data_IF_055736083786
#
_entry.id   IF_055736083786
#
_cell.length_a   1.000
_cell.length_b   1.000
_cell.length_c   1.000
_cell.angle_alpha   90.00
_cell.angle_beta   90.00
_cell.angle_gamma   90.00
#
_symmetry.space_group_name_H-M   'P 1'
#
loop_
_entity.id
_entity.type
_entity.pdbx_description
1 polymer ?
#
# COMPACT_ATOMS: atom_id res chain seq x y z
N UNK A 1 3.93 -45.39 -12.22
CA UNK A 1 3.53 -44.85 -11.25
C UNK A 1 3.42 -44.85 -9.32
N UNK A 2 4.14 -44.97 -9.20
CA UNK A 2 4.75 -45.16 -7.50
C UNK A 2 5.26 -44.08 -6.79
N UNK A 3 5.99 -43.46 -7.56
CA UNK A 3 6.71 -42.20 -7.17
C UNK A 3 6.03 -41.22 -6.97
N UNK A 4 4.69 -40.65 -7.57
CA UNK A 4 4.02 -39.65 -7.75
C UNK A 4 2.92 -39.84 -6.37
N UNK A 5 3.00 -40.59 -5.97
CA UNK A 5 1.91 -40.93 -3.83
C UNK A 5 3.05 -40.48 -3.32
N UNK A 6 4.12 -40.28 -2.85
CA UNK A 6 4.75 -39.77 -1.95
C UNK A 6 5.01 -38.36 -2.12
N UNK A 7 5.05 -37.28 -2.79
CA UNK A 7 5.46 -36.50 -2.69
C UNK A 7 4.11 -35.52 -2.65
N UNK A 8 2.61 -35.65 -2.20
CA UNK A 8 1.84 -34.98 -2.42
C UNK A 8 1.35 -35.42 -0.55
N UNK A 9 2.57 -36.36 0.06
CA UNK A 9 2.04 -36.53 1.58
C UNK A 9 3.22 -35.70 2.42
N UNK A 10 3.57 -34.62 2.25
CA UNK A 10 4.15 -33.86 2.64
C UNK A 10 3.28 -32.20 3.06
N UNK A 11 2.46 -32.16 2.99
CA UNK A 11 1.20 -30.73 2.44
C UNK A 11 0.34 -31.04 3.61
N UNK A 12 0.68 -31.72 4.97
CA UNK A 12 -0.05 -31.86 6.04
C UNK A 12 0.83 -31.45 7.32
N UNK A 13 1.15 -30.51 7.31
CA UNK A 13 2.26 -29.56 8.43
C UNK A 13 0.78 -29.09 8.83
N UNK A 14 0.16 -29.62 10.04
CA UNK A 14 -0.72 -29.01 10.64
C UNK A 14 -0.08 -27.90 11.55
N UNK A 15 -1.06 -26.73 11.39
CA UNK A 15 -1.32 -25.41 12.01
C UNK A 15 -1.23 -25.82 13.80
N UNK A 16 0.24 -25.79 14.23
CA UNK A 16 0.09 -26.00 15.76
C UNK A 16 -0.66 -24.80 16.03
N UNK A 17 -1.67 -24.50 16.89
CA UNK A 17 -2.04 -23.53 17.62
C UNK A 17 -1.59 -22.83 18.64
N UNK A 18 -0.30 -22.46 18.62
CA UNK A 18 0.56 -21.47 19.32
C UNK A 18 -0.16 -20.40 20.47
N UNK A 19 -0.10 -21.14 21.86
CA UNK A 19 -0.97 -20.31 22.61
C UNK A 19 -0.15 -19.51 23.65
N UNK A 20 -0.40 -17.50 23.12
CA UNK A 20 0.69 -16.95 23.64
C UNK A 20 0.18 -16.73 25.22
N UNK A 21 1.27 -16.46 26.39
CA UNK A 21 0.29 -16.35 27.21
C UNK A 21 1.87 -14.33 27.76
N UNK A 22 1.48 -13.65 28.63
CA UNK A 22 2.14 -12.71 28.93
C UNK A 22 2.49 -12.96 30.58
N UNK A 23 3.42 -12.59 30.92
CA UNK A 23 3.65 -13.01 32.58
C UNK A 23 2.91 -11.79 33.45
N UNK A 24 2.00 -12.07 34.23
CA UNK A 24 1.26 -11.06 34.84
C UNK A 24 2.07 -9.77 35.47
N UNK A 25 1.68 -8.87 35.18
CA UNK A 25 2.20 -7.14 35.42
C UNK A 25 2.46 -7.04 36.66
N UNK A 26 2.72 -7.75 37.84
CA UNK A 26 3.34 -7.48 39.07
C UNK A 26 3.93 -8.14 39.93
N UNK A 27 4.94 -9.22 39.06
CA UNK A 27 5.68 -10.14 39.87
C UNK A 27 6.84 -10.73 38.92
N UNK A 28 8.17 -10.53 39.32
CA UNK A 28 9.03 -11.53 38.38
C UNK A 28 8.80 -12.64 38.81
N UNK A 29 8.52 -13.74 37.97
CA UNK A 29 8.25 -15.23 38.07
C UNK A 29 9.36 -16.14 37.71
N UNK A 30 9.37 -16.59 38.62
CA UNK A 30 10.65 -18.36 38.84
C UNK A 30 10.37 -18.96 37.48
N UNK A 31 10.80 -19.51 36.22
CA UNK A 31 10.61 -20.23 35.68
C UNK A 31 11.91 -21.48 36.16
N UNK A 32 10.77 -23.03 36.36
CA UNK A 32 11.58 -23.45 37.11
C UNK A 32 11.94 -24.91 35.80
N UNK A 33 12.71 -25.88 36.36
CA UNK A 33 13.20 -27.01 35.54
C UNK A 33 11.88 -28.10 35.58
N UNK A 34 11.14 -28.41 36.75
CA UNK A 34 9.55 -29.02 36.95
C UNK A 34 8.92 -28.64 37.64
N UNK A 35 7.95 -29.48 37.15
CA UNK A 35 6.52 -29.15 38.04
C UNK A 35 6.31 -28.90 39.77
N UNK A 36 7.75 -28.76 40.09
CA UNK A 36 7.51 -28.56 41.76
C UNK A 36 8.35 -27.12 41.96
N UNK A 37 7.66 -26.87 43.05
CA UNK A 37 8.85 -25.94 43.92
C UNK A 37 10.22 -26.11 44.08
N UNK A 38 10.20 -27.70 44.22
CA UNK A 38 11.84 -27.76 44.41
C UNK A 38 13.11 -28.00 43.43
N UNK A 39 12.46 -27.94 42.23
CA UNK A 39 13.03 -28.42 41.10
C UNK A 39 13.81 -26.62 40.99
N UNK A 40 14.99 -27.09 40.02
CA UNK A 40 16.02 -25.72 40.12
C UNK A 40 15.48 -24.90 39.06
N UNK A 41 15.35 -23.10 39.44
CA UNK A 41 15.06 -22.22 38.96
C UNK A 41 16.38 -21.93 37.49
N UNK A 42 15.37 -21.86 36.39
CA UNK A 42 15.74 -21.98 35.12
C UNK A 42 16.29 -20.47 34.44
N UNK A 43 15.18 -19.70 35.05
CA UNK A 43 15.49 -18.62 34.66
C UNK A 43 14.15 -17.54 35.26
N UNK A 44 14.44 -16.32 35.83
CA UNK A 44 13.68 -15.60 36.53
C UNK A 44 12.97 -14.51 34.95
N UNK A 45 11.68 -14.79 35.02
CA UNK A 45 11.04 -14.02 34.01
C UNK A 45 10.83 -12.38 34.70
N UNK A 46 11.14 -11.25 33.92
CA UNK A 46 10.51 -9.71 34.25
C UNK A 46 9.00 -9.83 34.15
N UNK A 47 8.52 -8.91 34.60
CA UNK A 47 6.78 -8.87 34.14
C UNK A 47 6.78 -8.20 33.03
N UNK A 48 5.67 -8.66 32.07
CA UNK A 48 5.28 -8.21 31.21
C UNK A 48 5.94 -9.19 30.03
N UNK A 49 6.64 -9.84 30.22
CA UNK A 49 7.27 -11.18 29.09
C UNK A 49 6.32 -11.88 28.51
N UNK A 50 6.59 -11.98 27.53
CA UNK A 50 5.90 -12.50 26.05
C UNK A 50 6.63 -14.02 26.29
N UNK A 51 5.46 -14.79 26.60
CA UNK A 51 6.11 -16.57 26.60
C UNK A 51 4.88 -17.01 25.84
N UNK A 52 5.23 -18.52 24.83
CA UNK A 52 4.29 -18.97 24.33
C UNK A 52 4.21 -20.51 25.43
N UNK A 53 2.93 -20.74 26.16
CA UNK A 53 2.76 -21.55 26.60
C UNK A 53 2.45 -22.79 26.12
N UNK A 54 3.42 -24.04 25.54
CA UNK A 54 3.45 -25.10 24.78
C UNK A 54 2.61 -26.43 25.79
N UNK A 55 2.36 -25.94 27.19
CA UNK A 55 1.40 -27.35 27.82
C UNK A 55 1.00 -26.97 29.54
N UNK A 56 0.11 -27.42 29.52
CA UNK A 56 -0.65 -27.14 31.15
C UNK A 56 -1.01 -28.34 31.41
N UNK A 57 -0.15 -28.75 32.92
CA UNK A 57 -0.55 -29.56 33.59
C UNK A 57 -0.96 -29.17 34.98
N UNK A 58 -2.07 -29.57 35.55
CA UNK A 58 -2.77 -28.98 36.56
C UNK A 58 -2.32 -27.58 37.26
N UNK A 59 -1.20 -27.18 38.21
CA UNK A 59 -0.87 -25.80 38.72
C UNK A 59 0.25 -25.08 37.65
N UNK A 60 0.45 -25.98 37.12
CA UNK A 60 2.23 -25.60 36.01
C UNK A 60 2.01 -25.49 34.62
N UNK A 61 2.16 -24.90 33.77
CA UNK A 61 2.16 -24.31 32.40
C UNK A 61 3.41 -24.58 32.25
N UNK A 62 4.20 -25.40 31.12
CA UNK A 62 5.22 -25.37 30.15
C UNK A 62 5.23 -24.17 29.20
N UNK A 63 6.47 -23.28 29.34
CA UNK A 63 6.58 -22.42 28.57
C UNK A 63 7.76 -22.28 27.91
N UNK A 64 7.79 -21.78 26.55
CA UNK A 64 9.35 -21.57 26.00
C UNK A 64 9.27 -19.66 25.58
N UNK A 65 10.19 -19.58 25.75
CA UNK A 65 10.73 -18.26 26.03
C UNK A 65 12.03 -18.01 24.60
N UNK A 66 11.43 -16.69 24.30
CA UNK A 66 11.85 -16.17 23.09
C UNK A 66 13.19 -16.65 22.63
N UNK A 67 14.08 -17.00 23.64
CA UNK A 67 15.27 -17.44 23.60
C UNK A 67 15.39 -19.02 23.37
N UNK A 68 14.30 -19.59 23.20
CA UNK A 68 13.65 -21.09 22.91
C UNK A 68 14.02 -21.92 24.49
N UNK A 69 14.36 -21.45 25.41
CA UNK A 69 14.72 -21.71 26.78
C UNK A 69 12.91 -22.45 26.94
N UNK A 70 12.86 -23.71 27.37
CA UNK A 70 11.77 -24.20 27.99
C UNK A 70 11.79 -24.43 29.58
N UNK A 71 11.32 -24.29 29.97
CA UNK A 71 10.62 -24.22 31.64
C UNK A 71 9.23 -24.08 31.78
N UNK A 72 9.00 -24.75 33.35
CA UNK A 72 7.90 -24.45 34.12
C UNK A 72 7.46 -23.70 34.72
N UNK A 73 5.71 -23.16 34.51
CA UNK A 73 5.92 -21.60 35.71
C UNK A 73 4.66 -22.02 36.18
N UNK A 74 4.01 -21.58 37.52
CA UNK A 74 3.16 -21.44 37.93
C UNK A 74 1.83 -21.00 37.10
N UNK A 75 0.72 -21.48 37.13
CA UNK A 75 0.11 -20.66 36.16
C UNK A 75 -1.10 -19.47 36.93
N UNK A 76 -1.34 -19.82 38.17
CA UNK A 76 -1.56 -18.42 38.94
C UNK A 76 -1.08 -17.40 38.58
N UNK A 77 0.30 -17.43 38.36
CA UNK A 77 1.38 -16.42 37.78
C UNK A 77 1.48 -15.87 36.62
N UNK A 78 0.67 -16.57 35.37
CA UNK A 78 0.65 -16.63 34.07
C UNK A 78 -0.87 -15.74 33.56
N UNK A 79 -0.97 -14.90 33.15
CA UNK A 79 -2.22 -14.18 32.32
C UNK A 79 -2.48 -14.73 31.07
N UNK A 80 -3.00 -16.15 31.02
CA UNK A 80 -2.97 -16.56 29.60
C UNK A 80 -3.93 -15.64 28.70
N UNK A 81 -3.72 -14.85 27.99
CA UNK A 81 -4.50 -14.22 26.52
C UNK A 81 -5.06 -15.69 25.83
N UNK A 82 -6.05 -16.41 25.85
CA UNK A 82 -6.58 -16.99 24.82
C UNK A 82 -6.71 -16.06 23.73
N UNK A 83 -6.03 -16.29 22.60
CA UNK A 83 -6.05 -15.81 22.04
C UNK A 83 -7.53 -15.92 20.84
N UNK A 84 -8.15 -15.77 21.11
CA UNK A 84 -9.86 -15.61 20.83
C UNK A 84 -9.68 -16.07 19.09
N UNK A 85 -9.78 -17.30 18.61
CA UNK A 85 -9.99 -17.24 17.09
C UNK A 85 -10.93 -16.53 16.25
N UNK A 86 -12.10 -15.82 17.12
CA UNK A 86 -13.20 -15.19 16.68
C UNK A 86 -12.46 -13.78 16.27
N UNK A 87 -11.59 -13.10 17.26
CA UNK A 87 -11.03 -11.96 17.69
C UNK A 87 -9.84 -11.77 16.11
N UNK A 88 -8.71 -12.67 15.58
CA UNK A 88 -7.88 -13.08 14.69
C UNK A 88 -8.85 -13.01 13.69
N UNK A 89 -9.91 -13.51 13.39
CA UNK A 89 -10.18 -13.35 12.16
C UNK A 89 -10.79 -12.49 11.98
N UNK A 90 -11.42 -11.76 12.69
CA UNK A 90 -12.20 -9.90 12.56
C UNK A 90 -10.99 -9.26 12.35
N UNK A 91 -9.91 -9.21 13.13
CA UNK A 91 -8.73 -8.32 12.76
C UNK A 91 -8.57 -8.71 10.97
N UNK A 92 -8.36 -10.23 10.86
CA UNK A 92 -7.81 -10.29 9.36
C UNK A 92 -8.86 -10.06 8.00
N UNK A 93 -10.31 -10.21 8.64
CA UNK A 93 -11.04 -9.50 7.48
C UNK A 93 -11.27 -7.70 7.87
N UNK A 94 -10.95 -7.30 8.95
CA UNK A 94 -10.89 -5.64 8.99
C UNK A 94 -9.71 -5.37 7.76
N UNK A 95 -8.31 -5.83 8.28
CA UNK A 95 -7.01 -5.70 7.31
C UNK A 95 -7.31 -6.08 5.66
N UNK A 96 -8.47 -6.66 5.58
CA UNK A 96 -8.52 -7.21 3.96
C UNK A 96 -9.30 -6.04 3.68
N UNK A 97 -10.32 -5.57 3.95
CA UNK A 97 -11.34 -4.73 3.10
C UNK A 97 -10.54 -3.40 3.82
N UNK A 98 -9.80 -2.77 4.25
CA UNK A 98 -8.99 -1.50 4.33
C UNK A 98 -7.64 -2.01 3.32
N UNK A 99 -7.32 -2.75 2.67
CA UNK A 99 -6.51 -3.30 1.91
C UNK A 99 -7.41 -3.06 0.57
N UNK A 100 -8.27 -3.64 0.34
CA UNK A 100 -9.41 -3.56 -0.56
C UNK A 100 -9.70 -1.78 -1.02
N UNK A 101 -10.21 -1.05 -0.34
CA UNK A 101 -10.43 0.56 -0.14
C UNK A 101 -9.06 1.42 -0.80
N UNK A 102 -7.91 0.70 -0.11
CA UNK A 102 -6.73 1.51 -0.50
C UNK A 102 -6.36 1.37 -2.15
N UNK A 103 -6.63 -0.30 -2.54
CA UNK A 103 -6.63 -0.29 -4.25
C UNK A 103 -7.35 0.49 -4.58
N UNK A 104 -8.58 0.37 -4.36
CA UNK A 104 -9.81 1.18 -5.19
C UNK A 104 -9.47 2.54 -5.49
N UNK A 105 -9.19 3.51 -4.17
CA UNK A 105 -8.65 4.78 -4.08
C UNK A 105 -7.64 5.53 -5.00
N UNK A 106 -6.45 3.87 -5.14
CA UNK A 106 -5.54 4.42 -6.03
C UNK A 106 -5.11 4.16 -7.47
N UNK A 107 -6.57 2.98 -7.43
CA UNK A 107 -6.85 2.46 -8.72
C UNK A 107 -7.70 3.91 -9.61
N UNK A 108 -8.74 4.83 -8.74
CA UNK A 108 -9.27 5.80 -9.03
C UNK A 108 -8.77 6.86 -9.20
N UNK A 109 -7.87 7.30 -8.74
CA UNK A 109 -6.54 7.98 -8.98
C UNK A 109 -5.61 8.25 -10.28
N UNK A 110 -5.24 6.82 -10.60
CA UNK A 110 -4.87 6.50 -11.71
C UNK A 110 -5.77 6.60 -13.13
N UNK A 111 -6.44 6.76 -12.69
CA UNK A 111 -7.91 6.54 -13.95
C UNK A 111 -8.17 8.30 -14.31
N UNK A 112 -8.03 9.09 -13.09
CA UNK A 112 -8.48 10.21 -12.84
C UNK A 112 -7.11 10.94 -13.77
N UNK A 113 -5.84 10.63 -13.43
CA UNK A 113 -4.25 10.83 -14.34
C UNK A 113 -3.99 10.58 -15.53
N UNK A 114 -5.04 9.64 -15.98
CA UNK A 114 -5.39 9.09 -17.70
C UNK A 114 -6.12 10.13 -17.97
N UNK A 115 -6.95 10.36 -17.49
CA UNK A 115 -8.24 11.03 -17.53
C UNK A 115 -7.89 12.76 -18.28
N UNK A 116 -6.96 13.27 -17.34
CA UNK A 116 -5.97 14.18 -17.38
C UNK A 116 -5.75 14.31 -18.86
N UNK A 117 -4.45 13.47 -18.63
CA UNK A 117 -3.41 13.55 -19.46
C UNK A 117 -4.38 13.37 -21.44
N UNK A 118 -4.88 12.21 -20.63
CA UNK A 118 -5.45 12.21 -22.47
C UNK A 118 -6.45 13.58 -22.92
N UNK A 119 -7.10 14.35 -22.04
CA UNK A 119 -7.79 15.64 -22.43
C UNK A 119 -6.58 16.49 -22.69
N UNK A 120 -5.60 16.65 -22.46
CA UNK A 120 -4.48 17.84 -22.51
C UNK A 120 -3.62 17.01 -23.83
N UNK A 121 -3.48 15.65 -24.36
CA UNK A 121 -3.15 14.91 -25.74
C UNK A 121 -3.82 15.08 -26.37
N UNK A 122 -4.78 15.29 -26.66
CA UNK A 122 -5.91 15.31 -27.37
C UNK A 122 -5.82 16.61 -28.10
N UNK A 123 -5.40 16.46 -29.53
CA UNK A 123 -4.62 17.75 -30.34
C UNK A 123 -6.07 18.40 -30.13
N UNK A 124 -5.98 19.55 -29.58
CA UNK A 124 -6.78 20.35 -29.81
C UNK A 124 -7.17 20.47 -31.14
N UNK A 125 -8.36 19.91 -31.96
CA UNK A 125 -8.60 19.76 -33.32
C UNK A 125 -8.82 21.14 -33.83
N UNK A 126 -8.02 21.55 -34.51
CA UNK A 126 -7.66 23.31 -35.13
C UNK A 126 -9.53 22.81 -35.87
N UNK A 127 -9.95 23.84 -34.95
CA UNK A 127 -10.88 24.24 -35.65
C UNK A 127 -11.58 24.66 -36.98
N UNK A 128 -12.15 24.04 -38.13
CA UNK A 128 -12.59 24.76 -39.14
C UNK A 128 -12.37 26.01 -39.46
N UNK A 129 -12.64 27.02 -38.38
CA UNK A 129 -13.04 28.51 -37.78
C UNK A 129 -12.13 29.00 -37.90
N UNK A 130 -10.37 28.48 -37.00
CA UNK A 130 -9.24 29.31 -36.98
C UNK A 130 -8.44 28.77 -38.66
N UNK A 131 -8.46 27.99 -38.96
CA UNK A 131 -7.83 28.25 -40.76
C UNK A 131 -9.03 29.49 -41.68
N UNK A 132 -10.08 29.54 -40.95
CA UNK A 132 -10.72 30.67 -42.28
C UNK A 132 -10.10 31.66 -41.41
N UNK A 133 -9.67 32.20 -40.11
CA UNK A 133 -9.13 33.59 -39.64
C UNK A 133 -7.48 33.38 -40.32
N UNK A 134 -6.91 32.50 -40.67
CA UNK A 134 -5.64 32.55 -41.07
C UNK A 134 -5.64 32.95 -42.44
N UNK A 135 -6.25 32.31 -43.21
CA UNK A 135 -6.96 32.47 -44.43
C UNK A 135 -7.28 33.91 -44.64
N UNK A 136 -8.57 34.61 -44.03
CA UNK A 136 -8.68 35.86 -44.18
C UNK A 136 -8.07 36.87 -43.83
N UNK A 137 -6.75 36.55 -42.73
CA UNK A 137 -5.68 37.59 -42.16
C UNK A 137 -4.44 37.63 -43.65
N UNK A 138 -4.66 36.81 -44.17
CA UNK A 138 -3.33 36.38 -45.62
C UNK A 138 -4.05 37.59 -46.91
N UNK A 139 -5.17 36.97 -46.51
CA UNK A 139 -6.50 38.10 -47.70
C UNK A 139 -6.08 39.34 -47.75
N UNK A 140 -6.42 39.72 -46.36
CA UNK A 140 -6.26 41.27 -46.15
C UNK A 140 -4.74 41.79 -46.14
N UNK A 141 -3.67 41.23 -45.44
CA UNK A 141 -2.54 41.64 -46.17
C UNK A 141 -1.96 41.60 -47.57
N UNK A 142 -2.36 40.50 -48.06
CA UNK A 142 -2.10 40.68 -49.91
C UNK A 142 -3.15 41.86 -50.20
N UNK A 143 -4.13 42.76 -49.81
CA UNK A 143 -4.72 43.53 -50.82
C UNK A 143 -4.74 44.51 -50.23
N UNK A 144 -3.79 44.60 -48.86
CA UNK A 144 -3.17 45.78 -48.44
C UNK A 144 -2.00 46.39 -49.00
N UNK A 145 -1.26 44.91 -49.59
CA UNK A 145 0.70 45.73 -50.09
C UNK A 145 -0.13 45.55 -51.56
N UNK A 146 -0.72 44.99 -52.29
CA UNK A 146 -1.63 45.41 -53.78
C UNK A 146 -2.28 46.76 -53.48
N UNK A 147 -2.84 47.35 -52.52
CA UNK A 147 -3.06 48.94 -52.73
C UNK A 147 -2.35 49.82 -52.50
N UNK A 148 -1.21 49.83 -51.38
CA UNK A 148 0.16 50.36 -51.37
C UNK A 148 0.72 50.48 -52.74
N UNK A 149 1.38 49.49 -53.44
CA UNK A 149 1.51 49.11 -54.37
C UNK A 149 0.96 50.14 -55.85
N UNK A 150 -0.31 49.90 -55.93
CA UNK A 150 -1.41 50.56 -57.07
C UNK A 150 -1.44 52.09 -56.14
N UNK A 151 -1.33 53.01 -55.08
CA UNK A 151 -1.18 54.05 -54.52
C UNK A 151 -0.30 54.44 -54.87
N UNK A 152 1.23 53.85 -54.97
CA UNK A 152 2.27 54.32 -55.29
C UNK A 152 2.74 54.49 -56.82
N UNK A 153 2.09 53.73 -57.53
CA UNK A 153 2.07 53.59 -59.11
C UNK A 153 1.35 54.66 -59.49
N UNK A 154 -0.11 54.82 -58.82
CA UNK A 154 -1.03 55.88 -59.00
C UNK A 154 -0.24 57.56 -58.87
N UNK A 155 0.54 57.86 -57.60
CA UNK A 155 1.05 58.86 -57.86
C UNK A 155 2.36 59.11 -58.28
N UNK A 156 2.90 58.22 -58.59
CA UNK A 156 4.27 58.24 -59.39
C UNK A 156 4.09 58.79 -61.35
N UNK A 157 2.59 58.26 -61.54
CA UNK A 157 2.10 58.98 -62.63
C UNK A 157 1.49 59.74 -62.94
N UNK A 158 0.93 60.42 -61.79
CA UNK A 158 0.30 61.60 -61.55
C UNK A 158 0.86 62.66 -61.12
N UNK A 159 1.99 62.67 -60.34
CA UNK A 159 3.20 63.92 -59.84
C UNK A 159 4.32 63.76 -60.77
N UNK A 160 3.96 63.85 -62.23
CA UNK A 160 5.01 64.56 -62.98
C UNK A 160 4.94 65.84 -63.66
N UNK A 161 4.20 66.46 -62.38
CA UNK A 161 4.03 67.98 -62.45
C UNK A 161 4.57 68.55 -60.83
N UNK A 162 5.35 67.61 -59.89
CA UNK A 162 5.60 68.38 -58.92
C UNK A 162 6.77 67.95 -58.23
N UNK A 163 7.74 68.95 -58.75
CA UNK A 163 9.41 68.76 -58.01
C UNK A 163 8.98 69.19 -56.75
N UNK A 164 9.41 68.57 -56.05
CA UNK A 164 10.20 68.99 -54.20
C UNK A 164 11.06 67.58 -54.31
#
# INVERSE_FOLDING_TARGET
MKIFLFLTMLMWGGAATAQTALVTDTARVNMRSGKAENYRVVKVLPPSTEVQVIEIDQDYAKVKTVDEETGWVQLKLLTIHKTDPEKTNQNQAALEVAQKELVAARVELANLQREVEQKQNKPEAIAPTSYLLLLAFSAFAGGVVIGVLALRAYYHKRLHGLRI
#
